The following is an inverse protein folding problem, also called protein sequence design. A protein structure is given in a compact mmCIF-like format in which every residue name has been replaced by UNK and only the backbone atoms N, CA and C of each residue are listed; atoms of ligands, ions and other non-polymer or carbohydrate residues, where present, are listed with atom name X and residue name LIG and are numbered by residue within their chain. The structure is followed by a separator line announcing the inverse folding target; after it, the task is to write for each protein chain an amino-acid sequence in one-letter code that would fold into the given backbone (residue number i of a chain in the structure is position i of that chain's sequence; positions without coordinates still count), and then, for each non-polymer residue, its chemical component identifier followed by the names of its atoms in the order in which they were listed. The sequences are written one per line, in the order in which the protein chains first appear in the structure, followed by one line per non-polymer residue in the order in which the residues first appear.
data_IF_128498655901
#
_entry.id   IF_128498655901
#
_cell.length_a   1.000
_cell.length_b   1.000
_cell.length_c   1.000
_cell.angle_alpha   90.00
_cell.angle_beta   90.00
_cell.angle_gamma   90.00
#
_symmetry.space_group_name_H-M   'P 1'
#
loop_
_entity.id
_entity.type
_entity.pdbx_description
1 polymer ?
#
# COMPACT_ATOMS: atom_id res chain seq x y z
N UNK A 1 -22.83 14.13 -4.43
CA UNK A 1 -21.63 13.08 -4.55
C UNK A 1 -20.51 13.73 -3.87
N UNK A 2 -20.06 13.73 -2.27
CA UNK A 2 -18.95 14.02 -2.41
C UNK A 2 -17.69 13.31 -3.30
N UNK A 3 -16.79 13.96 -3.45
CA UNK A 3 -15.37 13.38 -4.09
C UNK A 3 -15.08 12.66 -2.95
N UNK A 4 -14.81 11.42 -3.23
CA UNK A 4 -13.76 11.00 -2.58
C UNK A 4 -12.27 11.71 -2.39
N UNK A 5 -11.85 11.73 -1.18
CA UNK A 5 -10.21 12.05 -1.24
C UNK A 5 -9.79 10.86 -0.78
N UNK A 6 -8.47 10.84 -2.69
CA UNK A 6 -7.43 10.03 -2.49
C UNK A 6 -6.05 10.30 -1.82
N UNK A 7 -6.00 11.43 -1.33
CA UNK A 7 -5.05 12.19 -0.13
C UNK A 7 -5.39 11.87 0.92
N UNK A 8 -6.71 11.05 1.43
CA UNK A 8 -6.72 10.91 2.85
C UNK A 8 -5.61 10.39 3.47
N UNK A 9 -4.94 10.96 4.79
CA UNK A 9 -3.63 10.32 5.55
C UNK A 9 -4.72 9.59 6.72
N UNK A 10 -4.25 8.25 6.57
CA UNK A 10 -4.42 6.90 7.79
C UNK A 10 -2.98 6.83 7.92
N UNK A 11 -2.78 6.83 9.61
CA UNK A 11 -1.13 6.78 10.08
C UNK A 11 -1.65 6.30 11.60
N UNK A 12 -0.75 6.29 12.37
CA UNK A 12 -0.79 6.06 13.72
C UNK A 12 -0.97 7.35 14.62
N UNK A 13 -1.51 8.48 13.89
CA UNK A 13 -2.23 9.65 14.02
C UNK A 13 -3.35 10.02 14.06
N UNK A 14 -3.51 9.99 12.47
CA UNK A 14 -4.22 10.21 11.84
C UNK A 14 -5.78 8.76 11.67
N UNK A 15 -6.61 9.00 12.44
CA UNK A 15 -7.69 7.56 12.09
C UNK A 15 -8.36 8.05 10.51
N UNK A 16 -8.94 6.69 10.53
CA UNK A 16 -9.90 6.75 9.09
C UNK A 16 -10.90 7.72 9.32
N UNK A 17 -11.27 8.44 8.76
CA UNK A 17 -12.54 9.13 8.68
C UNK A 17 -14.04 8.69 8.89
N UNK A 18 -14.43 8.44 10.18
CA UNK A 18 -15.76 7.35 10.04
C UNK A 18 -16.73 7.64 9.53
N UNK A 19 -16.95 8.16 8.49
CA UNK A 19 -18.05 7.87 7.43
C UNK A 19 -17.34 7.44 5.67
N UNK A 20 -15.91 6.66 5.93
CA UNK A 20 -15.26 6.20 4.73
C UNK A 20 -15.67 5.08 3.95
N UNK A 21 -16.63 4.72 4.27
CA UNK A 21 -17.45 3.48 3.85
C UNK A 21 -18.57 3.77 3.29
N UNK A 22 -19.23 5.15 3.49
CA UNK A 22 -20.18 5.41 2.77
C UNK A 22 -19.50 6.08 1.25
N UNK A 23 -18.84 6.60 1.24
CA UNK A 23 -18.30 7.24 -0.18
C UNK A 23 -17.03 6.34 -0.85
N UNK A 24 -16.55 4.94 -0.68
CA UNK A 24 -15.91 4.18 -1.11
C UNK A 24 -16.67 3.22 -2.27
N UNK A 25 -16.23 3.02 -3.17
CA UNK A 25 -17.19 2.36 -4.28
C UNK A 25 -16.04 1.34 -4.35
N UNK A 26 -16.01 -0.28 -3.93
CA UNK A 26 -15.14 -0.80 -4.09
C UNK A 26 -15.70 -2.43 -4.83
N UNK A 27 -15.19 -3.15 -4.90
CA UNK A 27 -15.37 -4.53 -6.25
C UNK A 27 -14.79 -5.31 -5.34
N UNK A 28 -15.02 -6.62 -5.73
CA UNK A 28 -14.71 -7.63 -5.07
C UNK A 28 -13.56 -8.73 -6.38
N UNK A 29 -12.27 -8.92 -6.07
CA UNK A 29 -10.98 -9.44 -6.71
C UNK A 29 -10.89 -11.07 -6.41
N UNK A 30 -10.77 -11.80 -7.07
CA UNK A 30 -10.25 -13.08 -7.00
C UNK A 30 -8.68 -13.18 -6.78
N UNK A 31 -7.75 -13.22 -6.29
CA UNK A 31 -6.04 -12.82 -6.30
C UNK A 31 -5.60 -14.43 -6.63
N UNK A 32 -4.12 -14.83 -7.50
CA UNK A 32 -3.86 -15.62 -7.63
C UNK A 32 -3.91 -16.79 -6.57
N UNK A 33 -4.04 -16.52 -5.65
CA UNK A 33 -3.81 -17.94 -4.30
C UNK A 33 -5.31 -18.30 -3.86
N UNK A 34 -6.13 -17.75 -5.16
CA UNK A 34 -7.72 -17.89 -5.01
C UNK A 34 -8.56 -17.19 -3.34
N UNK A 35 -8.00 -16.37 -2.70
CA UNK A 35 -8.71 -15.28 -1.87
C UNK A 35 -9.50 -14.24 -2.29
N UNK A 36 -10.47 -14.11 -2.00
CA UNK A 36 -11.58 -13.08 -2.40
C UNK A 36 -10.82 -11.82 -1.78
N UNK A 37 -10.25 -10.54 -2.13
CA UNK A 37 -9.94 -9.30 -1.84
C UNK A 37 -11.19 -8.25 -2.07
N UNK A 38 -11.43 -6.84 -1.68
CA UNK A 38 -12.31 -5.88 -1.23
C UNK A 38 -11.20 -5.15 -1.90
N UNK A 39 -11.49 -4.38 -3.17
CA UNK A 39 -10.37 -2.96 -3.28
C UNK A 39 -10.99 -1.99 -4.15
N UNK A 40 -11.03 -0.78 -3.96
CA UNK A 40 -11.65 0.29 -4.66
C UNK A 40 -11.56 0.25 -5.53
N UNK A 41 -12.53 0.25 -6.96
CA UNK A 41 -12.95 0.03 -8.09
C UNK A 41 -11.59 0.58 -9.35
N UNK A 42 -11.14 2.40 -9.04
CA UNK A 42 -10.26 2.58 -9.99
C UNK A 42 -8.97 2.42 -9.14
N UNK A 43 -8.79 2.37 -8.35
CA UNK A 43 -7.42 1.48 -7.78
C UNK A 43 -7.27 0.24 -8.48
N UNK A 44 -8.26 -0.79 -8.49
CA UNK A 44 -7.87 -2.32 -9.22
C UNK A 44 -7.70 -1.78 -10.82
N UNK A 45 -8.32 -0.68 -11.25
CA UNK A 45 -8.15 -0.44 -12.76
C UNK A 45 -6.57 0.15 -13.13
N UNK A 46 -6.21 0.95 -12.50
CA UNK A 46 -5.01 1.02 -12.20
C UNK A 46 -3.95 0.05 -11.46
N UNK A 47 -4.32 -0.85 -11.17
CA UNK A 47 -3.70 -1.72 -10.74
C UNK A 47 -2.99 -2.41 -11.71
N UNK A 48 -4.18 -3.21 -12.28
CA UNK A 48 -4.24 -3.62 -13.73
C UNK A 48 -3.33 -3.55 -14.57
N UNK A 49 -3.48 -2.30 -15.05
CA UNK A 49 -2.88 -0.80 -16.06
C UNK A 49 -1.19 -1.12 -15.69
N UNK A 50 -0.59 -0.96 -14.36
CA UNK A 50 1.01 -1.07 -14.06
C UNK A 50 1.19 -2.64 -14.27
N UNK A 51 0.58 -3.40 -13.33
CA UNK A 51 0.94 -4.61 -14.00
C UNK A 51 0.88 -5.46 -15.51
N UNK A 52 0.22 -5.08 -15.99
CA UNK A 52 0.77 -5.29 -17.63
C UNK A 52 1.61 -4.62 -18.46
N UNK A 53 1.68 -3.53 -17.82
CA UNK A 53 3.35 -2.81 -18.29
C UNK A 53 4.42 -3.62 -17.73
N UNK A 54 4.47 -4.08 -16.50
CA UNK A 54 5.67 -4.42 -15.99
C UNK A 54 5.55 -6.02 -16.45
N UNK A 55 4.64 -6.63 -16.87
CA UNK A 55 4.39 -8.46 -17.07
C UNK A 55 5.63 -7.74 -18.66
N UNK A 56 4.91 -6.83 -19.36
CA UNK A 56 5.84 -6.70 -21.08
C UNK A 56 7.39 -6.57 -20.56
N UNK A 57 8.05 -6.63 -19.19
CA UNK A 57 9.16 -6.70 -18.82
C UNK A 57 9.83 -7.60 -17.96
N UNK A 58 9.33 -8.73 -17.91
CA UNK A 58 9.25 -9.95 -17.34
C UNK A 58 8.92 -9.97 -15.80
N UNK A 59 8.44 -8.78 -15.26
CA UNK A 59 7.99 -8.69 -14.10
C UNK A 59 6.53 -8.79 -13.27
N UNK A 60 6.15 -10.15 -13.12
CA UNK A 60 4.77 -10.17 -12.46
C UNK A 60 4.74 -9.97 -10.90
N UNK A 61 3.67 -9.13 -11.19
CA UNK A 61 3.24 -8.35 -9.80
C UNK A 61 2.05 -8.86 -9.81
N UNK A 62 1.54 -9.54 -8.04
CA UNK A 62 0.14 -9.77 -8.11
C UNK A 62 0.03 -9.35 -6.67
N UNK A 63 -1.55 -9.03 -6.33
CA UNK A 63 -2.67 -9.29 -4.98
C UNK A 63 -2.24 -9.82 -4.29
N UNK A 64 -1.50 -9.47 -2.99
CA UNK A 64 -1.42 -10.00 -1.96
C UNK A 64 -2.59 -9.81 -0.80
N UNK A 65 -2.77 -8.44 -0.68
CA UNK A 65 -3.34 -8.24 0.51
C UNK A 65 -3.85 -6.72 0.03
N UNK A 66 -5.48 -6.37 0.23
CA UNK A 66 -6.10 -5.15 0.06
C UNK A 66 -6.64 -4.55 1.44
N UNK A 67 -7.95 -4.41 1.06
CA UNK A 67 -8.80 -4.29 2.03
C UNK A 67 -8.88 -4.91 3.23
N UNK A 68 -8.52 -4.57 4.67
CA UNK A 68 -8.14 -5.30 5.78
C UNK A 68 -10.09 -4.40 6.63
N UNK A 69 -10.87 -5.49 7.27
CA UNK A 69 -11.75 -4.52 8.07
C UNK A 69 -11.11 -4.50 9.57
N UNK A 70 -11.67 -4.02 10.73
CA UNK A 70 -11.03 -2.94 11.61
C UNK A 70 -11.12 -4.48 12.46
N UNK A 71 -12.26 -5.52 12.53
CA UNK A 71 -11.69 -6.98 13.41
C UNK A 71 -10.47 -7.78 12.80
N UNK A 72 -10.07 -7.79 11.53
CA UNK A 72 -8.88 -8.29 10.98
C UNK A 72 -8.28 -7.84 11.29
N UNK A 73 -7.66 -6.24 11.53
CA UNK A 73 -6.87 -5.17 11.72
C UNK A 73 -6.37 -5.82 13.07
N UNK A 74 -7.37 -5.45 14.06
CA UNK A 74 -7.18 -5.56 15.70
C UNK A 74 -6.55 -7.01 15.89
N UNK A 75 -7.41 -8.29 14.92
CA UNK A 75 -6.78 -9.59 14.94
C UNK A 75 -5.56 -9.65 15.02
N UNK A 76 -5.00 -9.22 13.43
CA UNK A 76 -3.19 -8.93 13.13
C UNK A 76 -2.65 -8.14 14.09
N UNK A 77 -3.08 -7.07 14.81
CA UNK A 77 -2.09 -6.60 15.10
C UNK A 77 -1.68 -6.86 17.14
N UNK A 78 -2.76 -7.80 17.07
CA UNK A 78 -2.61 -9.21 18.55
C UNK A 78 -1.63 -10.03 18.43
N UNK A 79 -1.96 -10.56 17.07
CA UNK A 79 -1.26 -11.54 16.80
C UNK A 79 0.41 -11.46 16.79
N UNK A 80 0.44 -10.11 16.34
CA UNK A 80 1.73 -9.35 16.03
C UNK A 80 2.40 -8.93 17.60
N UNK A 81 1.83 -8.49 18.13
CA UNK A 81 2.13 -8.83 19.76
C UNK A 81 2.45 -9.64 20.40
N UNK A 82 1.75 -10.63 20.20
CA UNK A 82 1.46 -11.62 21.23
C UNK A 82 3.28 -12.69 20.74
N UNK A 83 3.63 -12.78 19.02
CA UNK A 83 4.49 -13.06 18.32
C UNK A 83 5.62 -12.36 19.10
N UNK A 84 6.01 -10.78 18.90
CA UNK A 84 7.29 -9.93 18.54
C UNK A 84 7.26 -9.13 19.79
N UNK A 85 6.29 -9.42 20.85
CA UNK A 85 6.25 -7.73 21.35
C UNK A 85 5.54 -6.19 20.95
N UNK A 86 5.37 -5.83 21.48
CA UNK A 86 4.32 -4.46 21.62
C UNK A 86 4.72 -3.44 20.45
N UNK A 87 6.54 -2.89 21.20
CA UNK A 87 7.27 -2.23 20.14
C UNK A 87 7.73 -3.02 18.91
N UNK A 88 8.42 -4.30 18.50
CA UNK A 88 8.04 -4.83 17.31
C UNK A 88 7.10 -4.46 16.73
N UNK A 89 6.02 -5.12 16.99
CA UNK A 89 4.63 -5.19 16.21
C UNK A 89 4.02 -3.71 15.81
N UNK A 90 4.35 -2.75 16.25
CA UNK A 90 3.65 -1.20 16.51
C UNK A 90 4.92 -0.95 15.25
N UNK A 91 6.09 -1.09 15.14
CA UNK A 91 6.60 -0.80 13.42
C UNK A 91 6.57 -1.65 12.43
N UNK A 92 5.61 -2.76 12.51
CA UNK A 92 4.81 -3.47 11.05
C UNK A 92 3.34 -3.47 11.11
N UNK A 93 2.72 -3.49 12.08
CA UNK A 93 1.11 -3.43 11.70
C UNK A 93 0.74 -1.65 12.43
N UNK A 94 -0.59 -1.73 12.37
CA UNK A 94 -1.42 -0.51 13.17
C UNK A 94 -2.05 -1.54 14.05
N UNK A 95 -2.75 -0.12 14.60
CA UNK A 95 -4.04 -0.74 15.56
C UNK A 95 -5.41 -0.62 14.77
N UNK A 96 -6.42 -1.22 14.86
CA UNK A 96 -7.59 -1.01 13.96
C UNK A 96 -7.84 0.97 14.21
N UNK A 97 -8.50 1.06 12.46
CA UNK A 97 -8.85 2.54 12.75
C UNK A 97 -7.40 3.06 12.33
N UNK A 98 -6.40 2.88 11.99
CA UNK A 98 -4.77 3.46 11.85
C UNK A 98 -4.37 2.68 10.27
N UNK A 99 -5.12 1.91 10.14
CA UNK A 99 -4.00 1.46 8.78
C UNK A 99 -4.52 1.64 7.65
N UNK A 100 -4.18 2.48 6.68
CA UNK A 100 -4.53 2.63 5.39
C UNK A 100 -5.06 1.39 4.65
N UNK A 101 -5.09 -0.12 4.74
CA UNK A 101 -5.92 -1.01 4.54
C UNK A 101 -7.29 -0.92 4.73
N UNK A 102 -7.70 -0.19 5.71
CA UNK A 102 -9.08 0.23 5.78
C UNK A 102 -9.71 1.33 4.50
N UNK A 103 -8.52 1.89 3.90
CA UNK A 103 -8.75 2.85 2.97
C UNK A 103 -9.75 1.85 1.60
N UNK A 104 -9.63 0.96 1.68
CA UNK A 104 -9.44 0.02 -0.24
C UNK A 104 -8.33 0.77 -0.90
N UNK A 105 -7.45 2.24 -0.86
CA UNK A 105 -6.38 2.42 -1.69
C UNK A 105 -4.74 1.96 -1.57
N UNK A 106 -4.89 1.25 -0.17
CA UNK A 106 -3.44 0.90 -0.34
C UNK A 106 -3.89 -0.93 -0.70
N UNK A 107 -2.74 -1.13 -1.15
CA UNK A 107 -2.61 -2.88 -1.35
C UNK A 107 -1.19 -3.45 -1.38
N UNK A 108 -0.87 -4.23 -1.16
CA UNK A 108 0.55 -5.50 -0.75
C UNK A 108 0.49 -5.98 -1.90
N UNK A 109 1.81 -5.88 -2.78
CA UNK A 109 2.05 -7.18 -3.91
C UNK A 109 3.08 -7.89 -3.32
N UNK A 110 2.64 -8.99 -3.83
CA UNK A 110 3.90 -10.33 -4.02
C UNK A 110 4.16 -10.30 -5.34
N UNK A 111 5.60 -10.62 -5.45
CA UNK A 111 6.09 -11.12 -7.28
C UNK A 111 5.89 -12.56 -7.01
N UNK A 112 5.23 -12.66 -8.60
CA UNK A 112 5.46 -14.17 -9.10
C UNK A 112 6.25 -14.35 -9.86
N UNK A 113 7.86 -15.39 -9.54
CA UNK A 113 8.96 -15.56 -10.31
C UNK A 113 8.62 -16.73 -11.51
N UNK A 114 9.34 -16.85 -12.56
CA UNK A 114 8.90 -18.00 -13.62
C UNK A 114 9.10 -19.08 -13.22
N UNK A 115 9.73 -19.62 -12.47
CA UNK A 115 9.84 -20.54 -11.51
C UNK A 115 8.29 -20.76 -10.77
N UNK A 116 7.08 -19.88 -10.64
CA UNK A 116 6.16 -20.31 -9.25
C UNK A 116 6.30 -20.01 -8.53
N UNK A 117 7.68 -19.45 -8.11
CA UNK A 117 8.07 -18.71 -6.43
C UNK A 117 7.12 -17.87 -6.30
N UNK A 118 6.51 -17.49 -4.98
CA UNK A 118 5.71 -16.22 -4.54
C UNK A 118 6.85 -15.61 -3.47
N UNK A 119 7.55 -14.38 -3.74
CA UNK A 119 7.78 -13.56 -3.01
C UNK A 119 6.79 -12.78 -2.14
N UNK A 120 6.16 -13.30 -1.19
CA UNK A 120 5.47 -11.97 -0.24
C UNK A 120 5.45 -11.22 0.99
N UNK A 121 6.67 -11.57 1.28
CA UNK A 121 7.40 -11.33 2.72
C UNK A 121 8.19 -9.95 2.08
N UNK A 122 8.37 -9.24 3.48
CA UNK A 122 9.13 -7.78 3.42
C UNK A 122 10.99 -8.10 3.45
N UNK A 123 11.28 -8.86 4.07
CA UNK A 123 12.34 -9.39 3.98
C UNK A 123 13.17 -9.85 3.09
N UNK A 124 12.44 -10.91 2.04
CA UNK A 124 12.20 -11.23 0.98
C UNK A 124 12.93 -10.12 -0.37
N UNK A 125 11.75 -9.51 -0.06
CA UNK A 125 11.93 -8.34 -1.17
C UNK A 125 12.65 -7.59 -1.39
N UNK A 126 13.15 -7.21 0.31
CA UNK A 126 14.68 -6.24 0.27
C UNK A 126 15.83 -6.72 -0.20
N UNK A 127 15.66 -7.99 -0.98
CA UNK A 127 17.44 -8.53 -1.36
C UNK A 127 16.81 -8.27 -3.15
N UNK A 128 15.68 -8.58 -3.24
CA UNK A 128 15.57 -8.27 -4.97
C UNK A 128 15.51 -6.54 -5.36
N UNK A 129 16.58 -6.31 -5.18
CA UNK A 129 16.38 -4.57 -5.65
C UNK A 129 16.02 -4.30 -7.01
N UNK A 130 16.70 -5.15 -7.55
CA UNK A 130 16.47 -4.81 -9.16
C UNK A 130 15.13 -4.80 -9.51
N UNK A 131 14.49 -5.55 -9.11
CA UNK A 131 13.15 -5.99 -9.53
C UNK A 131 12.21 -4.92 -8.94
N UNK A 132 12.50 -4.43 -7.52
CA UNK A 132 11.42 -3.44 -7.04
C UNK A 132 11.88 -2.12 -7.91
N UNK A 133 13.49 -1.88 -8.09
CA UNK A 133 13.45 -0.53 -8.43
C UNK A 133 12.93 -0.74 -9.83
N UNK A 134 12.38 -1.64 -10.70
CA UNK A 134 11.61 -1.33 -12.12
C UNK A 134 10.38 -0.84 -11.73
N UNK A 135 9.48 -1.84 -10.71
CA UNK A 135 8.43 -1.59 -10.04
C UNK A 135 8.12 -0.52 -9.41
N UNK A 136 8.94 0.06 -8.41
CA UNK A 136 9.13 1.83 -8.33
C UNK A 136 8.91 3.16 -9.18
N UNK A 137 9.91 2.69 -9.80
CA UNK A 137 9.93 3.08 -11.18
C UNK A 137 8.75 3.91 -11.96
N UNK A 138 7.56 3.04 -11.88
CA UNK A 138 6.72 2.93 -12.32
C UNK A 138 5.02 3.13 -11.99
N UNK A 139 5.69 3.41 -10.26
CA UNK A 139 4.18 3.42 -9.71
C UNK A 139 3.68 4.54 -10.14
N UNK A 140 4.19 5.83 -10.02
CA UNK A 140 4.01 7.11 -10.54
C UNK A 140 3.24 7.32 -11.54
N UNK A 141 3.74 6.84 -12.67
CA UNK A 141 2.80 6.88 -13.83
C UNK A 141 1.25 6.04 -13.94
N UNK A 142 0.68 5.45 -13.04
CA UNK A 142 -0.16 4.61 -12.75
C UNK A 142 -0.85 5.34 -11.27
N UNK A 143 -0.28 6.75 -11.02
CA UNK A 143 -1.04 6.96 -9.83
C UNK A 143 -0.58 6.27 -8.21
N UNK A 144 0.10 5.88 -8.58
CA UNK A 144 1.04 4.88 -7.11
C UNK A 144 1.81 5.88 -6.32
N UNK A 145 2.02 5.74 -4.96
CA UNK A 145 3.21 6.06 -4.10
C UNK A 145 3.84 4.33 -3.68
N UNK A 146 5.03 4.16 -3.38
CA UNK A 146 5.62 3.80 -2.43
C UNK A 146 5.37 4.35 -0.69
N UNK A 147 4.45 3.76 -0.01
CA UNK A 147 3.81 4.47 0.92
C UNK A 147 4.96 4.64 1.51
N UNK A 148 5.86 3.59 2.61
CA UNK A 148 7.09 3.32 3.54
C UNK A 148 8.11 3.42 3.21
N UNK A 149 8.83 3.95 2.65
CA UNK A 149 10.48 4.97 2.38
C UNK A 149 11.55 4.25 2.95
N UNK A 150 12.36 3.92 2.48
CA UNK A 150 13.58 3.82 3.49
C UNK A 150 14.62 4.99 3.96
N UNK A 151 14.73 5.33 5.00
CA UNK A 151 15.24 6.21 5.91
C UNK A 151 13.97 7.38 6.34
N UNK A 152 12.71 6.76 6.43
CA UNK A 152 11.69 7.55 6.80
C UNK A 152 10.94 7.03 7.54
N UNK A 153 11.09 5.92 8.45
CA UNK A 153 10.64 5.71 9.50
C UNK A 153 10.25 6.30 10.74
N UNK A 154 11.10 7.60 11.04
CA UNK A 154 10.72 8.86 11.97
C UNK A 154 9.52 9.37 11.33
N UNK A 155 9.20 9.57 10.25
CA UNK A 155 7.96 9.95 9.31
C UNK A 155 6.23 9.33 9.87
N UNK A 156 6.90 8.12 9.05
CA UNK A 156 6.21 7.51 8.60
C UNK A 156 5.33 6.43 10.23
N UNK A 157 6.43 6.19 11.37
CA UNK A 157 6.51 5.48 12.28
C UNK A 157 6.32 3.76 11.69
N UNK A 158 6.99 3.56 10.36
CA UNK A 158 6.83 2.05 9.99
C UNK A 158 8.21 1.75 9.16
N UNK A 159 8.61 0.88 9.36
CA UNK A 159 9.90 0.48 8.40
C UNK A 159 9.86 0.34 7.33
N UNK A 160 10.48 0.17 6.21
CA UNK A 160 10.53 0.31 5.03
C UNK A 160 9.69 -0.64 4.41
N UNK A 161 8.73 -0.49 3.54
CA UNK A 161 7.64 -2.11 2.93
C UNK A 161 7.88 -1.84 1.82
N UNK A 162 8.54 -2.66 0.57
CA UNK A 162 8.60 -2.39 -0.52
C UNK A 162 7.23 -2.89 -1.22
N UNK A 163 6.93 -3.60 -0.34
CA UNK A 163 5.59 -3.86 -1.22
C UNK A 163 4.10 -3.31 -1.17
N UNK A 164 4.18 -2.45 -0.08
CA UNK A 164 2.97 -1.68 0.54
C UNK A 164 3.15 -0.45 -0.63
N UNK A 165 1.58 -0.23 -1.74
CA UNK A 165 1.91 0.90 -2.45
C UNK A 165 0.25 1.12 -2.12
N UNK A 166 0.25 2.73 -2.47
CA UNK A 166 -0.83 3.60 -1.72
C UNK A 166 -1.02 3.72 -3.43
N UNK A 167 -2.09 3.91 -3.66
CA UNK A 167 -2.97 4.47 -4.56
C UNK A 167 -3.22 5.89 -4.64
N UNK A 168 -3.12 7.27 -4.87
CA UNK A 168 -3.72 8.53 -4.85
C UNK A 168 -3.99 9.52 -6.01
N UNK A 169 -4.60 8.14 -7.16
CA UNK A 169 -5.09 8.96 -8.14
C UNK A 169 -4.68 10.33 -8.82
N UNK A 170 -3.83 11.06 -8.68
CA UNK A 170 -3.30 12.28 -9.17
C UNK A 170 -1.92 11.83 -9.88
N UNK A 171 -1.59 11.17 -10.44
CA UNK A 171 -0.28 10.80 -11.38
C UNK A 171 0.57 12.05 -11.31
N UNK A 172 0.21 13.52 -11.64
CA UNK A 172 1.20 14.76 -11.04
C UNK A 172 1.94 14.87 -9.84
N UNK A 173 0.86 14.28 -8.43
CA UNK A 173 1.06 14.31 -7.21
C UNK A 173 1.83 13.66 -7.21
N UNK A 174 1.54 12.07 -8.06
CA UNK A 174 2.61 10.80 -7.54
C UNK A 174 3.72 10.96 -7.89
N UNK A 175 4.42 11.55 -8.82
CA UNK A 175 5.23 12.01 -9.58
C UNK A 175 5.96 12.70 -9.03
N UNK A 176 5.66 13.85 -8.21
CA UNK A 176 5.89 15.00 -6.96
C UNK A 176 6.63 14.50 -6.45
N UNK A 177 5.33 13.31 -5.56
CA UNK A 177 6.09 12.10 -4.26
C UNK A 177 7.18 11.83 -4.38
N UNK A 178 7.42 10.79 -5.75
CA UNK A 178 8.10 9.68 -5.66
C UNK A 178 9.71 10.52 -6.39
N UNK A 179 9.59 11.22 -7.18
CA UNK A 179 10.98 11.62 -7.46
C UNK A 179 11.71 12.79 -6.30
N UNK A 180 11.05 13.15 -5.59
CA UNK A 180 11.83 14.32 -4.09
C UNK A 180 11.63 12.87 -3.34
N UNK A 181 11.34 11.72 -3.43
CA UNK A 181 11.56 10.71 -2.52
C UNK A 181 11.12 11.49 -0.82
N UNK A 182 9.47 11.78 -1.09
CA UNK A 182 8.65 12.38 0.05
C UNK A 182 7.38 11.50 0.40
N UNK A 183 7.35 11.25 1.63
CA UNK A 183 6.14 10.21 2.42
C UNK A 183 5.00 11.39 1.81
N UNK A 184 3.77 10.81 2.15
CA UNK A 184 2.38 11.73 2.03
C UNK A 184 2.36 12.59 3.21
N UNK A 185 2.86 12.20 4.32
CA UNK A 185 2.87 13.16 4.98
C UNK A 185 3.53 14.66 4.69
N UNK A 186 4.76 14.14 4.73
CA UNK A 186 5.95 15.50 3.99
C UNK A 186 5.28 15.96 2.80
N UNK A 187 4.36 15.30 1.94
CA UNK A 187 3.40 16.29 0.90
C UNK A 187 2.47 16.80 1.48
N UNK A 188 2.05 16.06 2.55
CA UNK A 188 0.21 17.10 2.78
C UNK A 188 0.89 18.63 3.40
N UNK A 189 2.20 18.29 4.79
CA UNK A 189 2.51 19.15 5.27
C UNK A 189 3.20 20.46 4.27
N UNK A 190 3.28 19.99 3.44
CA UNK A 190 4.16 21.15 2.40
C UNK A 190 2.84 22.06 1.60
N UNK A 191 1.87 21.30 1.15
CA UNK A 191 0.56 21.46 0.31
C UNK A 191 0.00 23.06 1.25
N UNK A 192 0.30 23.43 2.47
CA UNK A 192 -0.40 24.45 2.54
C UNK A 192 1.11 25.71 3.18
N UNK A 193 2.09 25.54 2.81
CA UNK A 193 3.22 26.73 2.71
C UNK A 193 3.43 27.17 1.52
#
# INVERSE_FOLDING_TARGET
MERKDYLVLVNKQNKLPDNWEEIAEFVEVKNSFGKILKIEKETLEKFNELRKDLLSQWVDIQLDSVYRSLSTQNQLFEEFKEKYWEEYASKYAAPAGYSEHHTWLALDICIKKENWEIISENHEMIVELEIFAKIHKKLADYGFILRYLDGKDDITWYSYEPRHLRYIWDVDIAKEIMEKWRTLEEYLNNRWK
#
